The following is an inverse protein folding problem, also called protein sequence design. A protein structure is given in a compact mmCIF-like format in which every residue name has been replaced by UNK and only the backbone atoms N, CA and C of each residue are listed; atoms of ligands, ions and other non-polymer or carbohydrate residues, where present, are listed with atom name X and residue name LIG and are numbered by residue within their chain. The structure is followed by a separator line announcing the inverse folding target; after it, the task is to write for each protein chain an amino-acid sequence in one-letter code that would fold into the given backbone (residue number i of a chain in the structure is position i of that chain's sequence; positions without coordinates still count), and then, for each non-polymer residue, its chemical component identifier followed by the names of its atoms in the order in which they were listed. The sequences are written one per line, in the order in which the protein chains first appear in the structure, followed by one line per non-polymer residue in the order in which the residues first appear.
data_IF_910738183056
#
_entry.id   IF_910738183056
#
_cell.length_a   1.000
_cell.length_b   1.000
_cell.length_c   1.000
_cell.angle_alpha   90.00
_cell.angle_beta   90.00
_cell.angle_gamma   90.00
#
_symmetry.space_group_name_H-M   'P 1'
#
loop_
_entity.id
_entity.type
_entity.pdbx_description
1 polymer ?
#
# COMPACT_ATOMS: atom_id res chain seq x y z
N UNK A 1 -28.75 -49.21 11.74
CA UNK A 1 -28.09 -48.90 11.83
C UNK A 1 -27.17 -48.49 10.89
N UNK A 2 -27.38 -49.04 9.37
CA UNK A 2 -26.39 -48.63 8.54
C UNK A 2 -26.79 -47.07 7.81
N UNK A 3 -28.40 -46.49 8.51
CA UNK A 3 -28.70 -45.23 7.83
C UNK A 3 -28.53 -43.97 9.02
N UNK A 4 -27.97 -44.46 10.02
CA UNK A 4 -27.46 -43.97 11.05
C UNK A 4 -26.06 -43.38 11.16
N UNK A 5 -25.28 -44.35 10.49
CA UNK A 5 -23.62 -44.44 10.47
C UNK A 5 -23.55 -43.21 8.83
N UNK A 6 -24.34 -43.43 8.01
CA UNK A 6 -24.37 -42.36 6.76
C UNK A 6 -24.91 -41.16 7.14
N UNK A 7 -25.85 -40.84 8.14
CA UNK A 7 -25.96 -39.59 8.73
C UNK A 7 -24.91 -38.87 9.18
N UNK A 8 -24.61 -39.57 10.20
CA UNK A 8 -22.81 -39.16 10.89
C UNK A 8 -21.65 -38.61 10.20
N UNK A 9 -21.97 -39.78 9.20
CA UNK A 9 -20.45 -39.31 8.32
C UNK A 9 -21.08 -38.26 7.08
N UNK A 10 -21.85 -37.77 7.16
CA UNK A 10 -22.10 -36.45 5.70
C UNK A 10 -22.53 -35.27 6.74
N UNK A 11 -22.71 -35.35 8.21
CA UNK A 11 -22.41 -34.26 8.82
C UNK A 11 -20.69 -33.96 9.41
N UNK A 12 -20.28 -34.76 9.62
CA UNK A 12 -19.08 -34.79 9.48
C UNK A 12 -17.95 -33.95 9.21
N UNK A 13 -18.53 -34.22 7.26
CA UNK A 13 -17.92 -34.00 5.93
C UNK A 13 -18.14 -32.14 6.01
N UNK A 14 -19.25 -31.29 6.81
CA UNK A 14 -19.54 -30.12 6.56
C UNK A 14 -18.84 -28.91 7.89
N UNK A 15 -17.92 -29.94 8.47
CA UNK A 15 -17.26 -28.96 9.37
C UNK A 15 -15.56 -28.21 8.83
N UNK A 16 -15.45 -28.38 7.62
CA UNK A 16 -14.36 -28.38 6.54
C UNK A 16 -14.05 -27.48 6.32
N UNK A 17 -15.06 -26.34 5.73
CA UNK A 17 -14.72 -24.93 5.08
C UNK A 17 -14.11 -24.05 5.94
N UNK A 18 -12.61 -24.76 6.24
CA UNK A 18 -11.72 -23.32 6.83
C UNK A 18 -11.69 -22.13 6.04
N UNK A 19 -12.77 -21.67 6.65
CA UNK A 19 -12.70 -20.18 6.15
C UNK A 19 -12.40 -19.26 7.50
N UNK A 20 -11.05 -18.62 7.16
CA UNK A 20 -10.44 -17.86 7.92
C UNK A 20 -10.90 -16.40 7.86
N UNK A 21 -12.08 -16.01 8.72
CA UNK A 21 -12.43 -14.36 8.83
C UNK A 21 -11.44 -13.46 8.60
N UNK A 22 -10.69 -12.70 7.72
CA UNK A 22 -10.71 -11.74 7.07
C UNK A 22 -10.58 -10.72 7.89
N UNK A 23 -9.87 -10.29 8.93
CA UNK A 23 -9.90 -9.60 10.36
C UNK A 23 -9.63 -10.29 11.34
N UNK A 24 -9.66 -11.14 12.01
CA UNK A 24 -9.35 -12.11 13.05
C UNK A 24 -8.23 -12.58 12.83
N UNK A 25 -7.23 -12.64 12.20
CA UNK A 25 -5.74 -12.71 11.96
C UNK A 25 -5.31 -11.94 12.76
N UNK A 26 -3.77 -12.00 13.25
CA UNK A 26 -2.82 -11.53 14.34
C UNK A 26 -2.35 -10.28 13.55
N UNK A 27 -2.80 -8.81 14.01
CA UNK A 27 -2.08 -7.90 13.46
C UNK A 27 -0.34 -8.37 12.99
N UNK A 28 -0.58 -7.86 11.75
CA UNK A 28 1.02 -8.07 11.51
C UNK A 28 2.02 -6.78 12.19
N UNK A 29 1.67 -6.37 13.18
CA UNK A 29 2.12 -5.26 13.73
C UNK A 29 2.12 -6.24 15.54
N UNK A 30 3.36 -5.74 15.80
CA UNK A 30 3.74 -6.36 17.32
C UNK A 30 2.71 -5.78 18.56
N UNK A 31 2.27 -6.23 19.69
CA UNK A 31 1.48 -5.61 20.29
C UNK A 31 1.87 -4.27 21.19
N UNK A 32 2.84 -4.14 20.95
CA UNK A 32 3.59 -3.04 21.09
C UNK A 32 3.81 -1.64 20.55
N UNK A 33 3.76 -1.69 18.98
CA UNK A 33 3.81 -0.74 18.55
C UNK A 33 2.54 -0.01 18.36
N UNK A 34 2.26 0.98 18.30
CA UNK A 34 1.53 2.10 18.37
C UNK A 34 1.48 3.24 17.57
N UNK A 35 3.11 3.66 17.54
CA UNK A 35 3.42 5.19 17.12
C UNK A 35 4.38 4.63 16.13
N UNK A 36 4.48 5.72 15.12
CA UNK A 36 5.24 5.61 13.84
C UNK A 36 5.99 7.42 13.44
N UNK A 37 7.33 7.03 13.53
CA UNK A 37 8.37 8.04 12.76
C UNK A 37 8.13 7.46 11.30
N UNK A 38 7.55 8.20 10.08
CA UNK A 38 8.29 9.02 8.96
C UNK A 38 8.81 9.71 8.89
N UNK A 39 10.05 9.77 8.58
CA UNK A 39 10.65 10.39 7.56
C UNK A 39 10.53 10.56 5.98
N UNK A 40 10.57 11.66 5.71
CA UNK A 40 10.55 12.10 3.76
C UNK A 40 11.16 10.94 3.24
N UNK A 41 10.44 9.81 2.04
CA UNK A 41 11.44 8.99 1.83
C UNK A 41 12.37 9.75 0.76
N UNK A 42 13.65 8.77 0.25
CA UNK A 42 14.44 9.18 -0.51
C UNK A 42 13.64 8.81 -2.08
N UNK A 43 14.16 9.63 -2.63
CA UNK A 43 14.14 10.06 -4.03
C UNK A 43 14.60 9.62 -5.15
N UNK A 44 15.11 8.77 -5.54
CA UNK A 44 16.17 8.47 -6.67
C UNK A 44 15.37 8.29 -8.24
N UNK A 45 14.38 9.01 -8.21
CA UNK A 45 13.71 9.11 -9.65
C UNK A 45 13.91 10.68 -10.09
N UNK A 46 13.49 10.38 -11.27
CA UNK A 46 13.00 11.89 -12.06
C UNK A 46 12.57 12.81 -11.74
N UNK A 47 11.12 12.52 -10.87
CA UNK A 47 9.93 12.92 -10.61
C UNK A 47 10.39 13.90 -9.37
N UNK A 48 10.17 15.01 -9.57
CA UNK A 48 10.69 15.68 -8.20
C UNK A 48 9.30 15.91 -7.50
N UNK A 49 9.75 16.03 -6.21
CA UNK A 49 8.75 16.13 -5.23
C UNK A 49 8.18 15.29 -5.10
N UNK A 50 7.95 13.89 -5.46
CA UNK A 50 7.13 12.39 -5.45
C UNK A 50 7.62 12.35 -3.87
N UNK A 51 8.68 12.06 -3.24
CA UNK A 51 9.21 11.78 -2.11
C UNK A 51 8.30 12.72 -1.16
N UNK A 52 7.61 13.93 -1.35
CA UNK A 52 6.95 14.40 0.08
C UNK A 52 5.70 14.01 -0.45
N UNK A 53 5.10 14.10 -1.76
CA UNK A 53 3.94 13.75 -2.10
C UNK A 53 3.43 12.40 -1.38
N UNK A 54 4.24 11.54 -1.26
CA UNK A 54 3.84 9.99 -1.44
C UNK A 54 4.15 9.99 0.58
N UNK A 55 4.77 10.74 0.95
CA UNK A 55 5.14 10.33 2.31
C UNK A 55 3.96 11.19 2.81
N UNK A 56 3.82 12.64 2.39
CA UNK A 56 2.75 13.09 3.13
C UNK A 56 1.31 12.21 3.37
N UNK A 57 0.69 11.51 1.95
CA UNK A 57 0.03 10.80 1.83
C UNK A 57 -0.32 9.48 2.69
N UNK A 58 0.75 8.83 2.98
CA UNK A 58 0.95 7.88 3.64
C UNK A 58 0.93 8.51 5.52
N UNK A 59 1.36 9.31 5.43
CA UNK A 59 1.23 9.71 7.12
C UNK A 59 -0.40 10.22 7.10
N UNK A 60 -0.90 11.01 6.51
CA UNK A 60 -2.27 11.03 6.34
C UNK A 60 -3.38 9.97 6.06
N UNK A 61 -3.37 9.16 5.59
CA UNK A 61 -3.61 7.46 5.76
C UNK A 61 -3.51 6.62 6.70
N UNK A 62 -2.15 6.77 7.46
CA UNK A 62 -1.85 6.34 8.69
C UNK A 62 -2.77 6.51 9.55
N UNK A 63 -2.68 8.22 9.84
CA UNK A 63 -3.30 9.03 11.01
C UNK A 63 -5.65 8.65 10.75
N UNK A 64 -5.59 8.59 9.37
CA UNK A 64 -7.10 8.12 9.14
C UNK A 64 -7.77 6.26 9.46
N UNK A 65 -6.41 5.77 9.96
CA UNK A 65 -6.51 4.04 9.77
C UNK A 65 -6.50 4.23 11.30
N UNK A 66 -5.69 4.79 12.03
CA UNK A 66 -5.97 5.63 13.77
C UNK A 66 -5.03 3.87 14.49
N UNK A 67 -5.21 2.55 13.48
CA UNK A 67 -4.13 1.30 14.46
C UNK A 67 -2.54 1.93 14.70
N UNK A 68 -1.72 2.59 13.69
CA UNK A 68 -0.71 2.87 13.67
C UNK A 68 -0.64 4.15 13.71
N UNK A 69 -0.34 4.97 14.77
CA UNK A 69 -0.21 6.81 14.78
C UNK A 69 1.22 6.80 14.26
N UNK A 70 1.20 7.87 13.55
CA UNK A 70 2.30 9.14 12.84
C UNK A 70 2.61 10.20 14.33
N UNK A 71 3.92 10.28 14.65
CA UNK A 71 4.61 11.44 15.29
C UNK A 71 5.54 12.11 14.62
N UNK A 72 5.82 13.19 15.09
CA UNK A 72 7.09 14.38 14.24
C UNK A 72 8.09 13.82 14.87
N UNK A 73 8.13 13.50 16.00
CA UNK A 73 9.22 13.12 17.17
C UNK A 73 10.05 11.57 16.94
N UNK A 74 11.02 11.23 16.01
CA UNK A 74 11.34 10.05 16.00
C UNK A 74 11.66 9.13 17.83
N UNK A 75 11.58 10.18 18.48
CA UNK A 75 12.15 9.61 20.14
C UNK A 75 11.19 9.17 20.31
N UNK A 76 9.66 9.81 20.25
CA UNK A 76 8.55 9.36 20.97
C UNK A 76 8.10 7.92 19.75
N UNK A 77 8.63 7.86 19.20
CA UNK A 77 8.24 6.65 18.20
C UNK A 77 8.30 5.13 18.77
N UNK A 78 7.31 4.38 18.54
CA UNK A 78 7.92 2.44 18.78
C UNK A 78 8.59 2.40 17.33
N UNK A 79 8.32 2.87 15.89
CA UNK A 79 8.63 2.11 15.03
C UNK A 79 8.93 3.58 13.89
N UNK A 80 10.13 3.05 12.86
CA UNK A 80 10.04 4.03 11.74
C UNK A 80 9.86 3.47 10.59
N UNK A 81 9.19 4.00 10.18
CA UNK A 81 9.09 3.87 7.75
C UNK A 81 9.40 4.39 7.66
N UNK A 82 10.62 3.73 6.77
CA UNK A 82 11.92 4.18 6.18
C UNK A 82 11.16 3.93 4.70
N UNK A 83 11.85 4.76 3.26
CA UNK A 83 11.33 4.11 2.24
C UNK A 83 12.15 4.56 1.26
N UNK A 84 12.86 4.11 0.12
CA UNK A 84 13.65 4.73 -0.73
C UNK A 84 12.95 4.49 -2.52
N UNK A 85 12.32 5.42 -2.87
CA UNK A 85 11.55 5.26 -4.41
C UNK A 85 12.79 5.15 -5.14
N UNK A 86 12.87 4.27 -6.18
CA UNK A 86 13.75 4.00 -6.78
C UNK A 86 13.59 4.25 -8.47
N UNK A 87 12.01 4.24 -8.85
CA UNK A 87 12.11 4.40 -10.26
C UNK A 87 10.10 4.45 -10.03
N UNK A 88 10.28 5.52 -10.99
CA UNK A 88 8.45 6.22 -11.47
C UNK A 88 8.80 6.33 -12.66
N UNK A 89 7.29 5.84 -13.13
CA UNK A 89 6.79 6.16 -15.00
C UNK A 89 5.51 6.12 -14.96
N UNK A 90 5.07 6.60 -16.04
CA UNK A 90 3.89 7.35 -16.96
C UNK A 90 3.70 6.78 -18.10
N UNK A 91 3.14 5.82 -18.67
CA UNK A 91 2.89 5.07 -19.58
C UNK A 91 1.04 5.08 -20.08
N UNK A 92 1.44 5.67 -21.41
CA UNK A 92 -0.08 5.06 -21.77
C UNK A 92 -0.26 3.53 -22.23
N UNK A 93 -1.84 3.32 -21.86
CA UNK A 93 -1.81 2.01 -21.73
C UNK A 93 -3.07 1.34 -22.31
N UNK A 94 -4.35 2.84 -22.70
CA UNK A 94 -5.24 2.71 -23.52
C UNK A 94 -5.21 3.99 -24.42
N UNK A 95 -5.81 3.15 -25.88
CA UNK A 95 -6.04 4.61 -26.90
C UNK A 95 -7.53 4.65 -26.89
N UNK A 96 -7.74 5.62 -27.62
CA UNK A 96 -9.32 5.87 -28.72
C UNK A 96 -9.43 5.47 -30.24
N UNK A 97 -10.06 5.45 -31.04
CA UNK A 97 -10.06 5.08 -32.41
C UNK A 97 -9.63 6.00 -33.21
N UNK A 98 -9.45 7.23 -32.59
CA UNK A 98 -7.78 8.01 -32.61
C UNK A 98 -6.35 7.99 -32.79
N UNK A 99 -5.97 6.92 -31.89
CA UNK A 99 -5.29 6.61 -31.61
C UNK A 99 -4.44 7.59 -30.53
N UNK A 100 -5.39 8.18 -29.96
CA UNK A 100 -5.16 9.39 -28.67
C UNK A 100 -4.81 8.42 -27.01
N UNK A 101 -4.20 8.67 -26.44
CA UNK A 101 -4.32 7.75 -25.02
C UNK A 101 -5.45 8.58 -24.45
N UNK A 102 -5.98 7.57 -23.98
CA UNK A 102 -7.20 7.78 -22.68
C UNK A 102 -7.15 7.04 -21.42
N UNK A 103 -5.91 6.31 -21.62
CA UNK A 103 -5.84 6.05 -19.86
C UNK A 103 -4.01 5.66 -19.88
N UNK A 104 -3.48 5.94 -19.00
CA UNK A 104 -1.61 5.93 -18.09
C UNK A 104 -1.90 5.04 -17.52
N UNK A 105 -1.02 4.34 -17.30
CA UNK A 105 -0.62 3.44 -16.14
C UNK A 105 0.61 4.37 -15.27
N UNK A 106 0.44 4.94 -13.96
CA UNK A 106 1.86 5.25 -12.91
C UNK A 106 2.44 4.12 -12.24
N UNK A 107 3.48 3.54 -12.45
CA UNK A 107 4.16 2.46 -12.47
C UNK A 107 5.05 3.24 -11.40
N UNK A 108 5.17 2.81 -9.44
CA UNK A 108 6.24 3.40 -8.14
C UNK A 108 6.98 2.11 -8.28
N UNK A 109 8.16 2.24 -8.16
CA UNK A 109 9.13 0.84 -7.73
C UNK A 109 9.68 1.60 -6.34
N UNK A 110 10.17 0.69 -5.47
CA UNK A 110 10.98 1.24 -4.04
C UNK A 110 11.31 -0.11 -3.10
N UNK A 111 11.79 0.74 -2.26
CA UNK A 111 12.13 -0.12 -0.97
C UNK A 111 11.36 0.41 0.29
N UNK A 112 10.52 -0.47 0.94
CA UNK A 112 10.05 0.04 1.67
C UNK A 112 10.42 -0.63 3.03
N UNK A 113 10.56 -0.36 4.32
CA UNK A 113 10.89 -0.95 5.48
C UNK A 113 10.06 -0.44 6.88
N UNK A 114 9.63 -0.93 7.74
CA UNK A 114 8.97 -0.81 8.87
C UNK A 114 9.99 -1.44 10.17
N UNK A 115 10.62 -0.39 10.54
CA UNK A 115 11.41 -0.82 11.65
C UNK A 115 10.89 -0.86 13.43
N UNK A 116 10.56 -1.50 13.95
CA UNK A 116 10.81 -1.65 15.72
C UNK A 116 11.92 -0.91 15.97
N UNK A 117 11.72 0.07 17.10
CA UNK A 117 12.67 0.69 17.47
C UNK A 117 13.51 0.27 18.65
N UNK A 118 12.76 -0.35 19.40
CA UNK A 118 12.89 -1.19 20.67
C UNK A 118 13.68 -2.58 20.23
N UNK A 119 13.84 -3.26 19.09
CA UNK A 119 14.74 -4.43 19.20
C UNK A 119 15.69 -4.07 17.94
N UNK A 120 15.10 -3.13 16.89
CA UNK A 120 16.03 -2.97 16.03
C UNK A 120 15.68 -3.93 14.44
N UNK A 121 14.73 -4.81 14.68
CA UNK A 121 14.41 -5.48 13.76
C UNK A 121 13.32 -4.92 12.66
N UNK A 122 13.18 -5.68 11.96
CA UNK A 122 12.06 -4.89 10.70
C UNK A 122 10.56 -5.95 10.68
N UNK A 123 9.50 -5.10 11.05
CA UNK A 123 8.47 -5.54 11.34
C UNK A 123 8.05 -6.17 10.03
N UNK A 124 7.82 -5.07 9.27
CA UNK A 124 7.43 -5.29 7.68
C UNK A 124 8.82 -4.47 7.11
N UNK A 125 8.75 -5.70 5.55
CA UNK A 125 9.89 -5.17 5.16
C UNK A 125 9.60 -5.75 3.46
N UNK A 126 9.55 -5.15 2.49
CA UNK A 126 9.59 -4.98 1.01
C UNK A 126 10.78 -4.22 0.37
N UNK A 127 11.23 -5.08 0.09
CA UNK A 127 12.98 -4.91 -0.87
C UNK A 127 12.59 -4.43 -2.39
N UNK A 128 11.55 -4.74 -2.58
CA UNK A 128 11.30 -4.66 -4.39
C UNK A 128 9.65 -4.62 -4.27
N UNK A 129 8.98 -3.76 -3.36
CA UNK A 129 7.79 -3.08 -3.26
C UNK A 129 7.49 -2.20 -4.93
N UNK A 130 6.29 -2.63 -5.20
CA UNK A 130 5.89 -2.42 -6.90
C UNK A 130 4.42 -1.60 -6.55
N UNK A 131 4.22 -0.83 -7.42
CA UNK A 131 3.01 0.07 -6.99
C UNK A 131 2.19 -0.26 -8.66
N UNK A 132 1.19 -0.32 -8.77
CA UNK A 132 0.57 0.48 -10.39
C UNK A 132 -0.63 0.68 -10.29
N UNK A 133 -0.95 2.14 -10.90
CA UNK A 133 -2.52 2.74 -10.31
C UNK A 133 -3.02 3.01 -11.97
N UNK A 134 -3.50 2.77 -12.53
CA UNK A 134 -4.40 3.11 -14.19
C UNK A 134 -4.84 4.61 -13.53
N UNK A 135 -4.56 5.45 -14.60
CA UNK A 135 -5.48 7.05 -14.47
C UNK A 135 -5.94 7.25 -15.77
N UNK A 136 -7.52 7.42 -15.57
CA UNK A 136 -7.94 7.43 -16.99
C UNK A 136 -7.95 9.46 -17.30
N UNK A 137 -7.41 9.86 -18.44
CA UNK A 137 -7.42 11.37 -18.75
C UNK A 137 -8.40 11.80 -18.73
N UNK A 138 -8.93 12.94 -18.18
CA UNK A 138 -9.97 14.41 -18.37
C UNK A 138 -9.63 14.57 -19.61
N UNK A 139 -10.72 14.57 -20.36
CA UNK A 139 -10.95 15.15 -22.29
C UNK A 139 -10.49 16.68 -21.82
N UNK A 140 -10.30 17.29 -20.56
CA UNK A 140 -9.49 18.51 -20.62
C UNK A 140 -8.24 19.19 -20.51
N UNK A 141 -7.37 18.11 -20.11
CA UNK A 141 -6.20 18.01 -20.60
C UNK A 141 -5.58 17.97 -21.87
N UNK A 142 -4.92 19.05 -21.83
CA UNK A 142 -4.42 20.02 -22.87
C UNK A 142 -3.18 19.37 -23.59
N UNK A 143 -2.16 18.93 -22.58
CA UNK A 143 -0.77 18.65 -22.88
C UNK A 143 -0.65 17.05 -22.17
N UNK A 144 0.89 16.21 -23.19
CA UNK A 144 1.22 15.30 -22.42
C UNK A 144 1.56 15.20 -20.89
N UNK A 145 2.25 16.49 -20.91
CA UNK A 145 3.06 16.79 -19.36
C UNK A 145 1.86 16.64 -18.50
N UNK A 146 0.63 17.89 -18.44
CA UNK A 146 -0.44 17.87 -18.09
C UNK A 146 -1.12 16.80 -17.39
N UNK A 147 -1.11 16.01 -18.11
CA UNK A 147 -1.75 14.53 -17.93
C UNK A 147 -0.68 13.64 -17.36
N UNK A 148 0.47 13.60 -17.67
CA UNK A 148 1.50 12.45 -16.78
C UNK A 148 1.52 13.25 -15.19
N UNK A 149 1.68 14.11 -15.12
CA UNK A 149 1.43 14.89 -13.43
C UNK A 149 0.17 15.05 -13.28
N UNK A 150 -0.88 15.25 -13.76
CA UNK A 150 -1.78 14.87 -13.11
C UNK A 150 -2.28 13.42 -12.69
N UNK A 151 -2.03 12.64 -13.58
CA UNK A 151 -1.97 11.09 -13.00
C UNK A 151 -0.60 10.89 -11.61
N UNK A 152 0.42 11.57 -11.58
CA UNK A 152 1.38 11.33 -10.53
C UNK A 152 0.86 11.74 -9.04
N UNK A 153 -0.17 13.04 -9.31
CA UNK A 153 -0.78 13.68 -8.04
C UNK A 153 -2.17 12.82 -7.64
N UNK A 154 -2.42 12.13 -8.44
CA UNK A 154 -3.64 11.30 -8.38
C UNK A 154 -3.24 9.98 -7.69
N UNK A 155 -2.32 9.20 -7.70
CA UNK A 155 -2.17 7.99 -7.75
C UNK A 155 -1.23 8.31 -6.02
N UNK A 156 -1.12 9.33 -5.62
CA UNK A 156 -0.73 9.67 -4.18
C UNK A 156 -1.36 9.04 -2.86
N UNK A 157 -2.28 8.95 -3.03
CA UNK A 157 -3.80 8.16 -2.47
C UNK A 157 -3.62 6.92 -2.40
N UNK A 158 -4.03 6.33 -3.53
CA UNK A 158 -4.06 4.94 -3.68
C UNK A 158 -2.62 3.91 -3.11
N UNK A 159 -1.77 4.63 -3.86
CA UNK A 159 -0.16 4.43 -3.18
C UNK A 159 -0.52 4.25 -1.67
N UNK A 160 -0.55 5.83 -0.75
CA UNK A 160 -0.91 5.24 0.34
C UNK A 160 -1.50 3.95 1.13
N UNK A 161 -3.22 4.35 0.68
CA UNK A 161 -3.95 3.43 0.92
C UNK A 161 -3.35 1.77 0.90
N UNK A 162 -2.54 1.81 -0.22
CA UNK A 162 -2.02 0.14 -0.46
C UNK A 162 -0.69 -0.34 0.40
N UNK A 163 0.35 0.93 0.75
CA UNK A 163 0.96 0.48 1.59
C UNK A 163 0.57 0.12 2.89
N UNK A 164 0.03 1.57 3.29
CA UNK A 164 -0.40 1.16 4.93
C UNK A 164 -1.38 -0.07 5.14
N UNK A 165 -2.43 -0.39 4.72
CA UNK A 165 -3.24 -1.75 4.35
C UNK A 165 -2.05 -2.97 4.05
N UNK A 166 -1.27 -2.75 3.71
CA UNK A 166 -0.27 -4.10 3.42
C UNK A 166 0.28 -4.24 4.78
N UNK A 167 0.99 -3.15 5.02
CA UNK A 167 1.61 -3.22 6.75
C UNK A 167 0.59 -3.44 7.47
N UNK A 168 -0.82 -3.06 7.71
CA UNK A 168 -1.25 -3.12 8.57
C UNK A 168 -1.85 -4.23 8.81
N UNK A 169 -2.08 -5.35 8.08
CA UNK A 169 -2.69 -6.36 7.73
C UNK A 169 -1.81 -7.78 7.22
N UNK A 170 -0.89 -7.34 7.33
CA UNK A 170 0.27 -8.38 7.29
C UNK A 170 0.08 -9.34 5.88
N UNK A 171 0.13 -8.75 4.63
CA UNK A 171 0.41 -9.85 3.56
C UNK A 171 1.98 -9.93 3.00
#
# INVERSE_FOLDING_TARGET
MRKEIFLVSLLLGLLGCGYSLVGTGSSALPLGVKTVYVPTFINDTTVVGLEQRLTDAVIRELSARGRLKPVADRSAADAELSGRLTACSVAPVRFDANGIAVEYQVTVSGKLVLTEKATDKPIFSEPAYLFRQPYTVPSSASSYYDREREAIEAMARPFAQNLVTTILEGF
#
